data_IF_601755607818
#
_entry.id   IF_601755607818
#
_cell.length_a   1.000
_cell.length_b   1.000
_cell.length_c   1.000
_cell.angle_alpha   90.00
_cell.angle_beta   90.00
_cell.angle_gamma   90.00
#
_symmetry.space_group_name_H-M   'P 1'
#
loop_
_entity.id
_entity.type
_entity.pdbx_description
1 polymer ?
#
# COMPACT_ATOMS: atom_id res chain seq x y z
N UNK A 1 8.37 21.74 6.10
CA UNK A 1 8.64 19.75 6.86
C UNK A 1 8.27 18.51 5.75
N UNK A 2 6.72 19.15 5.63
CA UNK A 2 5.52 17.70 5.11
C UNK A 2 5.85 18.12 3.73
N UNK A 3 5.69 19.67 3.33
CA UNK A 3 5.86 20.02 1.81
C UNK A 3 7.10 19.83 1.06
N UNK A 4 7.95 20.24 1.93
CA UNK A 4 9.73 19.86 1.23
C UNK A 4 9.92 17.91 1.05
N UNK A 5 9.24 17.27 1.39
CA UNK A 5 9.18 16.00 1.10
C UNK A 5 8.48 15.19 0.11
N UNK A 6 7.06 16.18 0.13
CA UNK A 6 6.29 15.82 -1.12
C UNK A 6 6.57 16.46 -2.23
N UNK A 7 7.48 17.25 -2.20
CA UNK A 7 8.17 18.12 -3.46
C UNK A 7 9.04 17.19 -3.85
N UNK A 8 9.69 16.75 -2.91
CA UNK A 8 11.27 16.00 -3.63
C UNK A 8 10.91 14.40 -4.42
N UNK A 9 9.45 14.23 -3.63
CA UNK A 9 8.83 12.23 -4.28
C UNK A 9 8.65 12.90 -5.55
N UNK A 10 8.12 14.05 -5.99
CA UNK A 10 8.05 14.43 -7.43
C UNK A 10 8.68 14.66 -7.71
N UNK A 11 9.17 15.50 -7.66
CA UNK A 11 11.34 15.81 -8.25
C UNK A 11 11.32 14.22 -8.53
N UNK A 12 11.62 13.52 -7.72
CA UNK A 12 12.05 12.30 -8.28
C UNK A 12 11.06 11.27 -9.15
N UNK A 13 10.50 11.45 -9.14
CA UNK A 13 9.22 11.03 -10.03
C UNK A 13 9.68 11.65 -11.58
N UNK A 14 9.62 12.83 -11.86
CA UNK A 14 9.64 13.74 -12.74
C UNK A 14 11.13 13.59 -13.83
N UNK A 15 12.39 13.37 -12.67
CA UNK A 15 13.68 12.81 -12.84
C UNK A 15 13.90 11.34 -13.37
N UNK A 16 12.95 10.45 -12.98
CA UNK A 16 13.02 9.26 -13.31
C UNK A 16 12.20 9.25 -14.87
N UNK A 17 11.32 9.63 -15.07
CA UNK A 17 10.43 10.05 -16.29
C UNK A 17 10.89 10.19 -17.26
N UNK A 18 12.04 11.63 -17.01
CA UNK A 18 12.91 11.90 -18.22
C UNK A 18 13.82 10.68 -18.88
N UNK A 19 13.70 9.94 -18.46
CA UNK A 19 14.98 8.78 -18.11
C UNK A 19 13.82 7.98 -19.00
N UNK A 20 12.62 8.03 -19.29
CA UNK A 20 12.07 7.24 -20.22
C UNK A 20 10.76 6.41 -19.71
N UNK A 21 11.28 6.16 -18.61
CA UNK A 21 10.36 5.49 -17.06
C UNK A 21 8.92 5.83 -17.25
N UNK A 22 7.87 5.48 -17.43
CA UNK A 22 6.20 6.05 -17.56
C UNK A 22 5.12 5.21 -16.48
N UNK A 23 6.13 3.79 -16.11
CA UNK A 23 4.78 4.03 -14.63
C UNK A 23 5.43 3.83 -13.17
N UNK A 24 4.72 4.70 -12.19
CA UNK A 24 5.19 4.55 -10.60
C UNK A 24 4.15 4.66 -9.97
N UNK A 25 4.55 3.68 -9.18
CA UNK A 25 3.69 3.42 -7.79
C UNK A 25 4.00 4.37 -6.62
N UNK A 26 4.23 5.36 -6.40
CA UNK A 26 3.89 5.89 -4.75
C UNK A 26 3.22 5.51 -3.62
N UNK A 27 3.92 4.95 -2.96
CA UNK A 27 3.25 4.83 -1.51
C UNK A 27 3.63 6.08 -0.62
N UNK A 28 2.02 5.85 0.24
CA UNK A 28 1.66 6.43 1.35
C UNK A 28 2.58 5.95 2.39
N UNK A 29 2.78 6.19 3.76
CA UNK A 29 3.39 6.35 4.87
C UNK A 29 2.54 4.87 5.48
N UNK A 30 2.82 4.09 6.39
CA UNK A 30 1.96 3.62 7.18
C UNK A 30 1.91 5.13 8.52
N UNK A 31 0.73 4.09 9.17
CA UNK A 31 0.54 4.67 10.80
C UNK A 31 1.78 4.84 11.71
N UNK A 32 2.61 5.94 11.67
CA UNK A 32 3.60 5.75 11.95
C UNK A 32 3.49 6.27 14.33
N UNK A 33 1.96 6.39 14.36
CA UNK A 33 1.64 6.36 15.91
C UNK A 33 1.65 5.00 15.97
N UNK A 34 1.17 4.01 15.51
CA UNK A 34 1.46 2.50 15.92
C UNK A 34 3.01 2.19 15.98
N UNK A 35 4.14 2.43 15.40
CA UNK A 35 5.54 1.71 15.71
C UNK A 35 5.85 1.87 16.84
N UNK A 36 6.84 0.73 17.39
CA UNK A 36 6.89 0.98 19.29
C UNK A 36 7.21 1.60 19.87
N UNK A 37 8.66 2.50 18.79
CA UNK A 37 9.22 3.09 19.39
C UNK A 37 8.03 4.57 19.30
N UNK A 38 6.81 4.61 19.64
CA UNK A 38 6.12 6.02 19.99
C UNK A 38 4.86 5.20 20.53
N UNK A 39 4.84 4.29 20.56
CA UNK A 39 3.29 3.82 21.05
C UNK A 39 2.97 3.57 21.90
N UNK A 40 3.54 3.64 22.99
CA UNK A 40 4.04 3.75 24.82
C UNK A 40 3.52 5.33 24.99
N UNK A 41 3.85 6.07 23.91
CA UNK A 41 3.38 7.58 24.19
C UNK A 41 2.64 8.20 23.61
N UNK A 42 1.53 8.61 24.44
CA UNK A 42 0.04 9.12 23.81
C UNK A 42 0.29 10.10 23.52
N UNK A 43 1.42 11.18 23.48
CA UNK A 43 1.17 12.22 22.76
C UNK A 43 2.00 12.00 21.47
N UNK A 44 2.99 11.29 21.87
CA UNK A 44 3.99 11.17 20.50
C UNK A 44 3.13 10.22 19.19
N UNK A 45 2.56 9.19 19.59
CA UNK A 45 1.53 8.34 19.68
C UNK A 45 0.88 9.07 18.34
N UNK A 46 -0.16 9.60 19.23
CA UNK A 46 -1.12 10.82 18.65
C UNK A 46 -0.68 11.82 17.10
N UNK A 47 0.64 12.56 17.54
CA UNK A 47 1.26 13.16 16.65
C UNK A 47 2.12 12.71 15.89
N UNK A 48 2.35 11.14 15.72
CA UNK A 48 2.67 10.70 14.52
C UNK A 48 1.44 10.25 13.64
N UNK A 49 0.77 9.40 14.04
CA UNK A 49 -0.88 9.53 13.29
C UNK A 49 -1.34 10.82 12.64
N UNK A 50 -0.94 11.86 13.34
CA UNK A 50 -1.72 12.59 12.71
C UNK A 50 -0.81 13.83 11.52
N UNK A 51 0.54 13.35 11.49
CA UNK A 51 1.29 13.25 10.75
C UNK A 51 1.32 12.43 9.37
N UNK A 52 1.52 11.31 9.59
CA UNK A 52 1.37 10.18 8.61
C UNK A 52 0.08 10.84 8.00
N UNK A 53 -1.41 10.25 8.25
CA UNK A 53 -2.18 10.73 7.96
C UNK A 53 -2.61 11.88 7.07
N UNK A 54 -1.56 13.19 7.82
CA UNK A 54 -1.69 14.73 6.56
C UNK A 54 -0.83 14.37 5.98
N UNK A 55 0.33 13.83 5.89
CA UNK A 55 1.25 13.63 4.69
C UNK A 55 1.06 12.96 3.81
N UNK A 56 -0.05 11.84 3.71
CA UNK A 56 -0.72 11.39 2.46
C UNK A 56 -1.81 11.54 2.14
N UNK A 57 -2.35 12.69 2.96
CA UNK A 57 -3.47 13.37 2.24
C UNK A 57 -2.95 14.33 1.70
N UNK A 58 -1.75 15.16 1.91
CA UNK A 58 -1.53 15.94 1.14
C UNK A 58 -0.38 15.28 -0.27
N UNK A 59 -0.20 14.26 0.01
CA UNK A 59 0.79 13.66 -1.32
C UNK A 59 0.03 12.93 -2.66
N UNK A 60 -1.29 12.14 -1.92
CA UNK A 60 -2.25 11.41 -2.52
C UNK A 60 -2.94 13.03 -3.48
N UNK A 61 -3.52 13.61 -2.90
CA UNK A 61 -3.75 15.28 -3.20
C UNK A 61 -2.87 16.08 -4.81
N UNK A 62 -1.61 15.98 -3.75
CA UNK A 62 -0.58 16.57 -5.34
C UNK A 62 -0.11 15.71 -6.26
N UNK A 63 0.13 14.29 -6.04
CA UNK A 63 -0.21 13.23 -6.97
C UNK A 63 -1.39 13.27 -8.26
N UNK A 64 -2.54 13.36 -7.78
CA UNK A 64 -3.72 13.05 -8.36
C UNK A 64 -4.32 14.79 -9.05
N UNK A 65 -3.58 16.01 -8.52
CA UNK A 65 -3.19 16.85 -9.77
C UNK A 65 -2.41 16.93 -10.54
N UNK A 66 -1.44 16.16 -10.49
CA UNK A 66 -0.51 16.22 -10.96
C UNK A 66 -0.53 15.18 -12.78
N UNK A 67 -1.24 14.47 -12.20
CA UNK A 67 -0.31 13.05 -13.06
C UNK A 67 -2.29 12.60 -12.96
N UNK A 68 -3.21 12.65 -12.58
CA UNK A 68 -4.56 11.97 -12.33
C UNK A 68 -5.72 12.17 -13.71
N UNK A 69 -4.91 12.86 -15.03
CA UNK A 69 -5.85 13.43 -16.07
C UNK A 69 -5.34 11.99 -17.59
N UNK A 70 -4.84 10.66 -16.91
CA UNK A 70 -4.35 10.21 -18.07
C UNK A 70 -2.87 10.83 -18.65
N UNK A 71 -2.15 11.54 -17.39
CA UNK A 71 -1.21 11.96 -17.87
C UNK A 71 0.13 11.27 -18.38
N UNK A 72 1.39 11.60 -19.21
CA UNK A 72 2.68 10.29 -18.85
C UNK A 72 3.61 11.80 -17.97
N UNK A 73 3.68 10.84 -17.11
CA UNK A 73 3.84 9.30 -16.77
C UNK A 73 2.54 9.00 -15.89
N UNK A 74 2.49 7.22 -16.33
CA UNK A 74 0.98 7.19 -15.37
C UNK A 74 1.87 6.73 -13.52
N UNK A 75 1.47 7.76 -12.94
CA UNK A 75 1.87 7.70 -11.20
C UNK A 75 0.63 7.19 -10.65
N UNK A 76 0.44 5.99 -9.51
CA UNK A 76 -0.37 5.51 -9.01
C UNK A 76 -0.20 5.84 -7.57
N UNK A 77 -1.03 6.09 -6.39
CA UNK A 77 -0.41 6.13 -5.27
C UNK A 77 -1.29 4.91 -4.70
N UNK A 78 -0.55 4.28 -3.95
CA UNK A 78 -0.80 3.16 -2.62
C UNK A 78 -1.09 3.87 -1.20
N UNK A 79 -2.14 3.22 -0.62
CA UNK A 79 -2.98 4.13 0.80
C UNK A 79 -2.40 2.65 1.77
N UNK A 80 -1.01 2.94 1.80
CA UNK A 80 -0.07 1.67 2.58
C UNK A 80 -0.78 1.76 4.10
N UNK A 81 -1.04 3.46 4.67
CA UNK A 81 -1.91 3.40 5.87
C UNK A 81 -3.39 2.58 5.98
N UNK A 82 -4.28 2.83 4.86
CA UNK A 82 -5.07 2.16 4.86
C UNK A 82 -5.34 0.73 5.13
N UNK A 83 -4.21 0.32 3.88
CA UNK A 83 -3.76 -1.21 3.78
C UNK A 83 -3.59 -1.91 5.15
N UNK A 84 -2.61 -1.41 5.72
CA UNK A 84 -2.05 -1.92 6.98
C UNK A 84 -3.07 -2.14 7.93
N UNK A 85 -4.22 -0.98 8.41
CA UNK A 85 -5.02 -1.05 9.23
C UNK A 85 -5.76 -2.33 9.06
N UNK A 86 -6.13 -2.00 7.58
CA UNK A 86 -7.01 -3.58 7.63
C UNK A 86 -6.72 -4.44 7.64
N UNK A 87 -5.14 -4.93 7.91
CA UNK A 87 -4.16 -5.73 7.73
C UNK A 87 -4.54 -6.39 9.52
N UNK A 88 -4.27 -5.11 9.88
CA UNK A 88 -3.87 -5.22 11.32
C UNK A 88 -5.35 -5.20 12.49
N UNK A 89 -6.57 -5.09 11.73
CA UNK A 89 -7.67 -5.77 12.36
C UNK A 89 -8.10 -7.21 12.10
N UNK A 90 -7.59 -7.78 11.36
CA UNK A 90 -7.57 -9.37 11.28
C UNK A 90 -6.01 -10.39 11.43
N UNK A 91 -5.43 -9.96 11.90
CA UNK A 91 -3.77 -10.46 12.31
C UNK A 91 -3.97 -12.18 12.48
N UNK A 92 -4.95 -12.71 13.11
CA UNK A 92 -5.30 -13.95 13.49
C UNK A 92 -4.81 -15.26 12.41
N UNK A 93 -5.46 -14.51 11.11
CA UNK A 93 -5.07 -15.25 9.72
C UNK A 93 -3.38 -15.11 9.36
N UNK A 94 -2.83 -14.43 10.07
CA UNK A 94 -1.00 -14.46 9.75
C UNK A 94 -0.56 -14.46 11.07
N UNK A 95 -1.20 -15.64 12.31
CA UNK A 95 -0.87 -15.69 13.37
C UNK A 95 -0.03 -14.80 13.72
N UNK A 96 -0.15 -13.13 13.96
CA UNK A 96 0.64 -12.84 14.61
C UNK A 96 -0.78 -12.23 15.52
N UNK A 97 -0.08 -11.79 17.34
CA UNK A 97 -0.81 -11.67 18.69
C UNK A 97 -0.24 -10.52 19.15
N UNK A 98 1.15 -10.21 18.15
CA UNK A 98 1.86 -8.82 19.12
C UNK A 98 1.66 -8.09 17.91
N UNK A 99 1.22 -6.46 18.91
CA UNK A 99 0.88 -5.37 17.79
C UNK A 99 1.85 -3.70 17.97
N UNK A 100 2.24 -4.18 19.32
CA UNK A 100 3.09 -3.21 20.16
C UNK A 100 4.32 -3.45 20.38
N UNK A 101 5.22 -4.46 20.49
CA UNK A 101 6.15 -4.48 21.08
C UNK A 101 7.22 -5.11 19.91
N UNK A 102 8.48 -4.67 19.44
CA UNK A 102 9.37 -5.48 18.72
C UNK A 102 10.35 -6.49 19.36
N UNK A 103 10.18 -7.26 18.45
CA UNK A 103 10.82 -8.49 18.07
C UNK A 103 12.48 -8.40 18.61
N UNK A 104 13.42 -7.52 18.25
CA UNK A 104 14.51 -7.05 18.17
C UNK A 104 14.46 -5.58 19.44
N UNK A 105 15.07 -5.59 20.59
CA UNK A 105 14.92 -4.47 21.09
C UNK A 105 16.57 -4.94 22.32
N UNK A 106 17.37 -3.43 22.56
CA UNK A 106 18.29 -3.24 22.77
C UNK A 106 18.25 -3.48 24.38
N UNK A 107 19.59 -3.94 25.23
CA UNK A 107 19.55 -4.71 26.62
C UNK A 107 19.66 -3.63 27.34
N UNK A 108 20.06 -2.24 27.41
CA UNK A 108 19.17 -1.00 27.86
C UNK A 108 19.53 0.59 27.02
N UNK A 109 18.36 0.80 28.00
CA UNK A 109 17.71 2.17 27.41
C UNK A 109 19.44 3.42 27.69
N UNK A 110 20.61 2.92 27.73
CA UNK A 110 21.47 3.95 29.03
C UNK A 110 22.82 3.99 27.82
N UNK A 111 23.36 2.58 27.48
CA UNK A 111 23.89 2.71 26.42
C UNK A 111 23.57 1.63 25.15
N UNK A 112 23.53 1.92 23.76
CA UNK A 112 23.14 1.16 23.00
C UNK A 112 24.40 0.38 22.28
N UNK A 113 24.79 -0.41 22.81
CA UNK A 113 25.73 -1.50 22.04
C UNK A 113 24.82 -1.97 21.35
N UNK A 114 25.65 -1.77 19.98
CA UNK A 114 25.06 -2.26 18.44
C UNK A 114 25.45 -3.99 18.34
N UNK A 115 26.26 -4.43 19.22
CA UNK A 115 26.74 -5.88 19.55
C UNK A 115 24.89 -6.22 20.91
N UNK A 116 24.90 -5.81 21.79
CA UNK A 116 23.74 -6.52 22.46
C UNK A 116 22.49 -6.45 22.15
N UNK A 117 21.83 -6.92 21.32
CA UNK A 117 20.21 -7.13 20.74
C UNK A 117 19.84 -8.56 21.73
N UNK A 118 18.66 -8.27 21.89
CA UNK A 118 18.05 -9.33 22.49
C UNK A 118 17.11 -9.87 21.31
N UNK A 119 16.75 -10.70 21.16
CA UNK A 119 15.56 -11.54 20.18
C UNK A 119 13.74 -11.78 21.19
N UNK A 120 12.98 -11.84 20.71
CA UNK A 120 11.71 -12.15 21.11
C UNK A 120 11.54 -13.67 21.35
N UNK A 121 13.17 -14.22 21.36
CA UNK A 121 12.42 -15.62 21.49
C UNK A 121 12.26 -16.50 19.92
N UNK A 122 11.71 -17.69 20.11
CA UNK A 122 11.18 -18.62 19.12
C UNK A 122 10.06 -18.26 18.05
N UNK A 123 9.39 -17.31 19.07
CA UNK A 123 8.02 -16.96 18.21
C UNK A 123 7.88 -15.68 17.85
N UNK A 124 9.17 -15.45 16.92
CA UNK A 124 9.26 -14.07 16.12
C UNK A 124 8.12 -13.88 15.40
N UNK A 125 7.40 -14.66 14.84
CA UNK A 125 6.39 -14.71 13.71
C UNK A 125 4.85 -14.32 14.27
N UNK A 126 4.70 -14.37 15.79
CA UNK A 126 3.56 -13.56 16.43
C UNK A 126 3.81 -12.38 16.68
N UNK A 127 4.80 -11.59 15.95
CA UNK A 127 5.24 -10.28 16.35
C UNK A 127 5.03 -9.62 14.81
N UNK A 128 3.97 -8.25 14.87
CA UNK A 128 4.29 -7.19 13.76
C UNK A 128 4.93 -6.39 13.47
N UNK A 129 5.43 -6.22 14.41
CA UNK A 129 7.22 -5.49 14.37
C UNK A 129 8.90 -6.04 14.35
N UNK A 130 9.39 -5.69 13.60
CA UNK A 130 10.85 -6.53 14.12
C UNK A 130 11.64 -5.41 14.87
N UNK A 131 11.38 -4.51 14.91
CA UNK A 131 12.62 -3.43 15.79
C UNK A 131 11.57 -2.17 15.89
N UNK A 132 11.84 -1.31 16.33
CA UNK A 132 11.16 0.21 17.16
C UNK A 132 10.43 0.75 15.86
N UNK A 133 10.65 0.56 14.53
CA UNK A 133 10.01 1.44 13.61
C UNK A 133 9.74 0.29 12.21
N UNK A 134 10.13 -1.13 12.06
CA UNK A 134 10.05 -1.76 10.65
C UNK A 134 9.21 -2.58 11.15
N UNK A 135 8.47 -3.02 10.43
CA UNK A 135 7.76 -4.35 9.95
C UNK A 135 8.59 -5.81 10.00
N UNK A 136 7.39 -6.66 10.42
CA UNK A 136 8.41 -8.37 10.48
C UNK A 136 8.20 -8.56 9.02
N UNK A 137 8.97 -9.62 8.73
CA UNK A 137 9.01 -10.07 7.20
C UNK A 137 7.16 -10.59 6.61
N UNK A 138 6.50 -11.44 7.88
CA UNK A 138 5.29 -11.39 7.47
C UNK A 138 4.18 -10.40 6.63
N UNK A 139 4.24 -8.97 7.50
CA UNK A 139 3.83 -7.50 7.12
C UNK A 139 4.02 -7.34 5.99
N UNK A 140 5.60 -7.26 5.68
CA UNK A 140 6.32 -7.15 4.44
C UNK A 140 5.60 -8.08 3.10
N UNK A 141 5.65 -9.38 3.88
CA UNK A 141 5.04 -9.95 2.37
C UNK A 141 3.42 -9.96 1.98
N UNK A 142 2.81 -9.48 3.25
CA UNK A 142 1.53 -9.08 2.77
C UNK A 142 1.50 -7.91 2.08
N UNK A 143 2.73 -6.91 2.53
CA UNK A 143 1.56 -5.98 1.95
C UNK A 143 2.75 -6.02 -0.03
N UNK A 144 3.33 -7.19 0.10
CA UNK A 144 4.00 -7.26 -1.26
C UNK A 144 2.99 -7.85 -2.07
N UNK A 145 2.17 -8.99 -1.81
CA UNK A 145 0.83 -9.42 -2.36
C UNK A 145 -0.09 -8.14 -2.67
N UNK A 146 -0.53 -7.76 -1.94
CA UNK A 146 -1.57 -6.65 -1.46
C UNK A 146 -0.89 -5.50 -3.31
N UNK A 147 0.30 -5.13 -2.95
CA UNK A 147 0.86 -4.59 -4.00
C UNK A 147 1.12 -5.13 -5.51
N UNK A 148 1.01 -6.25 -5.51
CA UNK A 148 1.47 -7.13 -6.63
C UNK A 148 -0.46 -6.92 -6.98
N UNK A 149 -1.13 -7.05 -6.13
CA UNK A 149 -2.12 -7.19 -6.76
C UNK A 149 -3.13 -5.88 -7.42
N UNK A 150 -2.73 -4.90 -6.50
CA UNK A 150 -3.07 -3.38 -7.15
C UNK A 150 -2.47 -3.09 -8.57
N UNK A 151 -1.23 -3.53 -8.75
CA UNK A 151 -0.21 -3.40 -9.95
C UNK A 151 -0.71 -3.88 -11.45
N UNK A 152 -0.96 -5.57 -10.74
CA UNK A 152 -1.44 -6.07 -11.99
C UNK A 152 -3.12 -5.89 -12.93
N UNK A 153 -3.04 -5.43 -14.09
CA UNK A 153 -3.94 -5.39 -14.59
C UNK A 153 -5.42 -6.55 -14.20
N UNK A 154 -6.36 -5.99 -13.91
CA UNK A 154 -7.52 -6.95 -13.43
C UNK A 154 -7.70 -7.48 -15.08
N UNK A 155 -7.36 -8.77 -15.57
CA UNK A 155 -7.54 -8.82 -17.39
C UNK A 155 -9.23 -9.04 -17.17
N UNK A 156 -9.79 -8.54 -18.01
CA UNK A 156 -11.23 -8.02 -18.56
C UNK A 156 -12.05 -9.53 -18.08
N UNK A 157 -12.87 -9.88 -17.31
CA UNK A 157 -13.66 -11.65 -17.42
C UNK A 157 -14.98 -11.13 -18.27
N UNK A 158 -14.36 -11.66 -19.55
CA UNK A 158 -15.93 -11.44 -19.85
C UNK A 158 -16.02 -10.54 -20.48
N UNK A 159 -15.59 -9.09 -21.21
CA UNK A 159 -15.79 -8.07 -21.30
C UNK A 159 -16.27 -8.60 -23.14
N UNK A 160 -14.83 -9.56 -23.65
CA UNK A 160 -14.92 -9.69 -25.10
C UNK A 160 -15.88 -10.83 -25.22
N UNK A 161 -16.73 -11.73 -24.25
CA UNK A 161 -17.25 -12.99 -24.39
C UNK A 161 -18.66 -12.29 -24.42
N UNK A 162 -19.34 -11.12 -23.49
CA UNK A 162 -20.24 -10.96 -23.52
C UNK A 162 -20.30 -9.85 -24.75
N UNK A 163 -20.07 -9.30 -25.01
CA UNK A 163 -19.66 -8.64 -26.45
C UNK A 163 -20.02 -9.03 -27.69
N UNK A 164 -18.95 -10.89 -27.66
CA UNK A 164 -19.27 -11.85 -28.63
C UNK A 164 -20.68 -12.18 -28.03
N UNK A 165 -21.14 -12.33 -27.45
CA UNK A 165 -22.88 -13.12 -27.06
C UNK A 165 -23.35 -11.98 -27.37
N UNK A 166 -23.41 -10.98 -26.92
CA UNK A 166 -24.28 -10.09 -27.42
C UNK A 166 -24.52 -9.97 -28.89
N UNK A 167 -23.21 -9.69 -29.71
CA UNK A 167 -23.14 -10.18 -30.90
C UNK A 167 -24.21 -11.36 -31.90
N UNK A 168 -23.98 -12.37 -31.18
CA UNK A 168 -24.61 -13.84 -31.72
C UNK A 168 -26.17 -13.64 -31.07
N UNK A 169 -27.02 -12.93 -30.59
CA UNK A 169 -27.82 -13.25 -30.03
C UNK A 169 -29.07 -11.76 -30.75
N UNK A 170 -28.11 -10.45 -31.00
CA UNK A 170 -28.46 -9.64 -32.25
C UNK A 170 -28.68 -9.71 -33.78
N UNK A 171 -27.43 -10.79 -34.09
CA UNK A 171 -27.98 -11.89 -35.08
C UNK A 171 -28.76 -12.67 -35.54
N UNK A 172 -28.78 -13.36 -34.29
CA UNK A 172 -30.24 -14.28 -34.32
C UNK A 172 -31.87 -13.77 -34.35
N UNK A 173 -31.97 -12.65 -34.06
CA UNK A 173 -33.06 -12.02 -33.49
C UNK A 173 -32.97 -10.65 -35.21
N UNK A 174 -31.85 -10.42 -35.48
CA UNK A 174 -32.32 -9.91 -37.00
C UNK A 174 -32.61 -11.21 -38.28
N UNK A 175 -32.00 -12.31 -38.16
CA UNK A 175 -32.07 -13.42 -38.90
C UNK A 175 -34.01 -13.72 -38.67
N UNK A 176 -34.28 -14.12 -37.48
CA UNK A 176 -35.79 -14.43 -37.41
C UNK A 176 -36.80 -12.96 -37.81
N UNK A 177 -36.64 -12.15 -37.69
CA UNK A 177 -37.39 -10.63 -38.27
C UNK A 177 -37.58 -10.91 -40.03
N UNK A 178 -35.90 -11.26 -40.44
CA UNK A 178 -36.33 -11.47 -41.98
C UNK A 178 -37.02 -12.71 -42.72
N UNK A 179 -36.64 -13.76 -41.44
CA UNK A 179 -37.25 -14.94 -42.27
C UNK A 179 -39.25 -14.48 -41.42
N UNK A 180 -39.56 -13.65 -40.94
CA UNK A 180 -40.92 -13.66 -40.51
C UNK A 180 -41.23 -12.37 -41.71
N UNK A 181 -40.89 -12.21 -42.32
CA UNK A 181 -41.15 -10.85 -43.63
C UNK A 181 -41.19 -11.19 -44.68
N UNK A 182 -41.01 -12.26 -44.75
CA UNK A 182 -40.83 -13.30 -46.22
C UNK A 182 -42.22 -14.39 -46.10
#
# INVERSE_FOLDING_TARGET
MISNVITQIVVGVNDLATTGLSEFLVFGLPDLGLIPSVVNSPEASFGATFLSSTFNQNLGATLESLYGNDLTPNVQFFDTQGFLAELLEDTDKLGITNLTDACIVADNEETVDVNEFFFCGPDQDSYAFFDGLHPTQKIHLALANAVTDFVTPVPLPGGLSLALGGLVVLGGLARRRKVASA
#
